data_IF_366731082924
#
_entry.id   IF_366731082924
#
_cell.length_a   1.000
_cell.length_b   1.000
_cell.length_c   1.000
_cell.angle_alpha   90.00
_cell.angle_beta   90.00
_cell.angle_gamma   90.00
#
_symmetry.space_group_name_H-M   'P 1'
#
loop_
_entity.id
_entity.type
_entity.pdbx_description
1 polymer ?
#
# COMPACT_ATOMS: atom_id res chain seq x y z
N UNK A 1 -14.61 5.01 -5.13
CA UNK A 1 -15.08 3.61 -6.49
C UNK A 1 -14.78 2.54 -5.72
N UNK A 2 -15.86 1.84 -6.03
CA UNK A 2 -15.78 0.10 -5.83
C UNK A 2 -16.02 -0.72 -7.09
N UNK A 3 -15.30 -1.94 -7.36
CA UNK A 3 -15.21 -2.47 -8.37
C UNK A 3 -15.24 -4.02 -7.92
N UNK A 4 -15.90 -4.76 -8.40
CA UNK A 4 -16.09 -6.21 -8.05
C UNK A 4 -15.67 -6.94 -9.70
N UNK A 5 -15.17 -8.35 -9.46
CA UNK A 5 -14.97 -9.20 -10.11
C UNK A 5 -15.72 -10.59 -10.30
N UNK A 6 -17.32 -10.80 -10.93
CA UNK A 6 -17.71 -12.07 -10.55
C UNK A 6 -17.98 -12.93 -11.51
N UNK A 7 -17.53 -14.23 -11.22
CA UNK A 7 -17.62 -15.33 -11.86
C UNK A 7 -18.42 -16.41 -11.16
N UNK A 8 -19.24 -17.45 -11.95
CA UNK A 8 -20.19 -18.20 -11.71
C UNK A 8 -21.32 -17.82 -10.05
N UNK A 9 -21.69 -16.61 -10.22
CA UNK A 9 -22.48 -15.89 -9.43
C UNK A 9 -20.93 -15.91 -7.77
N UNK A 10 -20.08 -15.59 -7.96
CA UNK A 10 -19.30 -15.56 -6.78
C UNK A 10 -18.75 -14.40 -6.93
N UNK A 11 -18.47 -13.56 -6.22
CA UNK A 11 -17.36 -12.25 -5.68
C UNK A 11 -15.80 -12.78 -6.23
N UNK A 12 -15.16 -12.90 -6.88
CA UNK A 12 -13.88 -13.20 -6.82
C UNK A 12 -12.24 -12.82 -6.75
N UNK A 13 -12.92 -11.40 -6.89
CA UNK A 13 -11.74 -10.00 -7.21
C UNK A 13 -12.36 -8.96 -6.34
N UNK A 14 -11.56 -7.77 -5.84
CA UNK A 14 -12.06 -6.46 -6.23
C UNK A 14 -10.88 -5.27 -5.74
N UNK A 15 -11.31 -4.40 -6.33
CA UNK A 15 -10.97 -3.28 -6.19
C UNK A 15 -11.28 -1.46 -5.29
N UNK A 16 -10.70 -1.19 -4.67
CA UNK A 16 -11.10 0.01 -4.11
C UNK A 16 -10.56 1.27 -3.95
N UNK A 17 -11.04 2.40 -4.32
CA UNK A 17 -10.19 3.54 -4.52
C UNK A 17 -11.06 4.26 -4.33
N UNK A 18 -10.11 5.32 -3.40
CA UNK A 18 -10.46 6.79 -2.72
C UNK A 18 -10.08 8.16 -3.73
N UNK A 19 -10.61 8.85 -4.06
CA UNK A 19 -10.71 10.24 -4.68
C UNK A 19 -9.84 11.21 -4.09
N UNK A 20 -9.26 12.21 -4.35
CA UNK A 20 -8.83 13.40 -4.31
C UNK A 20 -10.05 13.96 -4.10
N UNK A 21 -10.59 15.03 -3.16
CA UNK A 21 -11.79 15.81 -3.44
C UNK A 21 -11.50 17.38 -3.10
N UNK A 22 -12.47 18.65 -3.45
CA UNK A 22 -11.90 19.66 -2.83
C UNK A 22 -11.21 19.93 -1.11
N UNK A 23 -12.08 19.22 -1.02
CA UNK A 23 -11.47 19.32 0.68
C UNK A 23 -10.60 18.27 1.87
N UNK A 24 -10.26 17.23 0.46
CA UNK A 24 -9.05 16.09 1.40
C UNK A 24 -8.53 15.66 0.03
N UNK A 25 -6.94 15.53 0.57
CA UNK A 25 -6.64 15.29 -0.86
C UNK A 25 -5.72 13.47 -0.24
N UNK A 26 -6.11 12.36 -0.75
CA UNK A 26 -5.63 11.71 -0.88
C UNK A 26 -4.47 10.84 -0.88
N UNK A 27 -4.11 11.04 -2.27
CA UNK A 27 -2.71 11.12 -2.59
C UNK A 27 -1.41 11.90 -2.31
N UNK A 28 -0.08 11.19 -2.37
CA UNK A 28 1.07 11.81 -1.82
C UNK A 28 1.09 12.92 -2.94
N UNK A 29 1.33 13.07 -4.31
CA UNK A 29 1.60 14.01 -4.97
C UNK A 29 0.50 14.89 -5.23
N UNK A 30 0.97 16.13 -5.81
CA UNK A 30 0.25 17.05 -5.95
C UNK A 30 -0.88 16.98 -7.26
N UNK A 31 -0.79 16.55 -7.95
CA UNK A 31 -1.62 15.77 -9.15
C UNK A 31 -3.04 15.54 -8.47
N UNK A 32 -4.20 15.70 -9.63
CA UNK A 32 -5.76 15.01 -8.91
C UNK A 32 -5.50 13.76 -9.12
N UNK A 33 -5.49 12.86 -8.15
CA UNK A 33 -5.49 11.85 -8.07
C UNK A 33 -6.43 10.71 -7.13
N UNK A 34 -6.49 9.64 -7.33
CA UNK A 34 -6.97 8.65 -6.83
C UNK A 34 -5.58 7.46 -5.63
N UNK A 35 -6.63 7.08 -4.84
CA UNK A 35 -5.37 5.88 -3.47
C UNK A 35 -6.28 4.83 -4.05
N UNK A 36 -5.36 3.64 -4.26
CA UNK A 36 -5.82 2.26 -4.50
C UNK A 36 -5.94 1.52 -3.03
N UNK A 37 -7.09 1.58 -1.94
CA UNK A 37 -6.85 0.60 -0.87
C UNK A 37 -6.57 -0.47 -0.87
N UNK A 38 -7.25 -0.92 -1.99
CA UNK A 38 -7.08 -2.79 -2.04
C UNK A 38 -7.64 -3.01 -3.14
N UNK A 39 -6.90 -3.84 -3.88
CA UNK A 39 -6.68 -4.92 -5.07
C UNK A 39 -6.67 -6.31 -4.50
N UNK A 40 -7.62 -7.07 -5.01
CA UNK A 40 -7.80 -8.42 -4.20
C UNK A 40 -8.41 -9.42 -5.06
N UNK A 41 -7.69 -10.72 -5.51
CA UNK A 41 -8.18 -11.44 -6.13
C UNK A 41 -8.59 -12.99 -5.20
N UNK A 42 -9.44 -13.81 -5.19
CA UNK A 42 -9.43 -15.15 -3.93
C UNK A 42 -8.32 -15.64 -4.80
N UNK A 43 -7.92 -16.26 -4.03
CA UNK A 43 -6.34 -17.09 -4.29
C UNK A 43 -6.72 -18.47 -5.64
N UNK A 44 -7.92 -18.74 -5.21
CA UNK A 44 -8.48 -19.96 -6.51
C UNK A 44 -8.37 -19.35 -8.20
N UNK A 45 -8.80 -18.17 -8.09
CA UNK A 45 -8.70 -17.32 -9.61
C UNK A 45 -7.65 -16.42 -9.79
N UNK A 46 -6.77 -16.34 -8.73
CA UNK A 46 -5.62 -15.82 -9.00
C UNK A 46 -4.55 -16.49 -10.94
N UNK A 47 -3.71 -15.75 -11.36
CA UNK A 47 -3.54 -16.45 -12.61
C UNK A 47 -4.30 -16.42 -13.91
N UNK A 48 -5.47 -15.73 -13.84
CA UNK A 48 -6.27 -15.78 -14.64
C UNK A 48 -6.39 -14.16 -15.04
N UNK A 49 -5.63 -13.22 -15.10
CA UNK A 49 -5.80 -11.94 -15.61
C UNK A 49 -6.80 -11.17 -14.83
N UNK A 50 -7.39 -11.22 -13.45
CA UNK A 50 -8.76 -10.63 -12.85
C UNK A 50 -8.71 -9.44 -12.58
N UNK A 51 -7.27 -9.27 -11.63
CA UNK A 51 -6.49 -8.65 -11.36
C UNK A 51 -6.14 -7.08 -12.05
N UNK A 52 -5.75 -7.66 -13.41
CA UNK A 52 -5.36 -7.01 -14.18
C UNK A 52 -6.66 -6.14 -14.91
N UNK A 53 -7.96 -7.45 -15.16
CA UNK A 53 -8.84 -6.73 -15.57
C UNK A 53 -9.88 -5.62 -15.18
N UNK A 54 -9.71 -6.02 -13.37
CA UNK A 54 -9.96 -4.57 -12.45
C UNK A 54 -9.36 -3.41 -12.42
N UNK A 55 -7.93 -3.49 -12.60
CA UNK A 55 -7.45 -2.49 -12.78
C UNK A 55 -7.46 -1.37 -14.33
N UNK A 56 -7.43 -2.30 -14.84
CA UNK A 56 -8.05 -1.74 -16.61
C UNK A 56 -9.28 -0.94 -16.39
N UNK A 57 -10.09 -1.49 -15.69
CA UNK A 57 -11.68 -0.93 -15.38
C UNK A 57 -11.53 0.60 -15.08
N UNK A 58 -10.62 0.24 -13.71
CA UNK A 58 -10.62 1.43 -12.69
C UNK A 58 -10.00 2.20 -13.46
N UNK A 59 -8.65 2.47 -14.19
CA UNK A 59 -7.88 3.79 -14.93
C UNK A 59 -9.55 4.15 -15.52
N UNK A 60 -9.83 3.37 -16.31
CA UNK A 60 -10.77 4.04 -17.54
C UNK A 60 -12.19 4.84 -16.25
N UNK A 61 -12.52 4.27 -15.36
CA UNK A 61 -13.48 5.22 -14.48
C UNK A 61 -12.46 6.13 -13.74
N UNK A 62 -11.45 6.47 -13.31
CA UNK A 62 -10.19 7.15 -13.07
C UNK A 62 -10.66 8.35 -13.62
N UNK A 63 -9.90 8.12 -15.12
CA UNK A 63 -9.94 8.85 -16.56
C UNK A 63 -11.40 9.75 -16.91
N UNK A 64 -12.57 9.51 -16.39
CA UNK A 64 -13.85 9.66 -16.69
C UNK A 64 -14.18 10.80 -15.45
N UNK A 65 -13.40 10.21 -14.08
CA UNK A 65 -12.91 11.55 -12.89
C UNK A 65 -12.14 12.63 -12.97
N UNK A 66 -11.51 12.76 -14.31
CA UNK A 66 -10.36 13.66 -14.87
C UNK A 66 -9.55 13.24 -13.69
N UNK A 67 -9.36 12.36 -12.96
CA UNK A 67 -7.80 12.18 -12.30
C UNK A 67 -6.70 12.11 -13.08
N UNK A 68 -5.61 12.52 -12.86
CA UNK A 68 -4.52 12.48 -13.52
C UNK A 68 -3.29 11.40 -13.06
N UNK A 69 -3.51 10.75 -11.72
CA UNK A 69 -2.76 9.57 -11.29
C UNK A 69 -3.58 8.68 -10.47
N UNK A 70 -2.68 7.38 -10.81
CA UNK A 70 -3.18 6.54 -9.29
C UNK A 70 -2.07 6.29 -8.40
N UNK A 71 -2.44 6.27 -7.50
CA UNK A 71 -1.04 5.67 -6.27
C UNK A 71 -2.28 4.58 -5.71
N UNK A 72 -0.65 3.81 -5.15
CA UNK A 72 -0.83 2.79 -4.48
C UNK A 72 0.46 2.25 -3.20
N UNK A 73 -0.17 1.79 -2.10
CA UNK A 73 1.53 1.71 -1.29
C UNK A 73 0.81 0.33 -1.27
N UNK A 74 1.96 -0.88 -1.52
CA UNK A 74 1.99 -2.43 -0.89
C UNK A 74 3.80 -2.60 0.30
N UNK A 75 3.37 -3.57 0.36
CA UNK A 75 4.66 -4.54 0.80
C UNK A 75 5.22 -5.35 0.05
N UNK A 76 6.38 -5.11 0.42
CA UNK A 76 7.38 -6.41 -0.37
C UNK A 76 7.28 -7.72 0.11
N UNK A 77 6.00 -8.09 0.14
CA UNK A 77 5.44 -9.34 0.27
C UNK A 77 4.97 -10.16 -1.04
N UNK A 78 5.43 -11.59 -1.51
CA UNK A 78 5.35 -11.57 -2.47
C UNK A 78 5.44 -11.05 -4.31
N UNK A 79 4.75 -10.83 -4.89
CA UNK A 79 5.23 -10.82 -6.58
C UNK A 79 4.55 -8.92 -6.64
N UNK A 80 4.09 -8.27 -6.15
CA UNK A 80 2.92 -7.42 -5.92
C UNK A 80 4.15 -5.98 -6.34
N UNK A 81 4.95 -5.59 -5.94
CA UNK A 81 6.09 -4.87 -6.66
C UNK A 81 6.21 -5.20 -8.45
N UNK A 82 6.70 -6.01 -8.82
CA UNK A 82 6.92 -6.70 -10.23
C UNK A 82 5.49 -6.37 -10.57
N UNK A 83 4.21 -6.77 -9.90
CA UNK A 83 3.13 -6.93 -10.39
C UNK A 83 2.71 -4.91 -11.50
N UNK A 84 2.83 -4.22 -10.12
CA UNK A 84 2.44 -3.03 -10.45
C UNK A 84 3.49 -2.46 -11.60
N UNK A 85 5.73 -2.65 -11.60
CA UNK A 85 5.86 -2.37 -12.35
C UNK A 85 5.34 -2.67 -13.85
N UNK A 86 5.10 -4.06 -14.06
CA UNK A 86 4.53 -4.57 -15.26
C UNK A 86 3.33 -4.30 -15.77
N UNK A 87 2.65 -3.12 -14.85
CA UNK A 87 0.80 -2.50 -15.25
C UNK A 87 1.48 -1.23 -15.33
N UNK A 88 2.76 -0.85 -15.90
CA UNK A 88 3.23 0.47 -15.76
C UNK A 88 3.03 1.73 -14.47
N UNK A 89 2.89 0.92 -13.48
CA UNK A 89 3.81 1.86 -12.55
C UNK A 89 4.84 2.27 -12.22
N UNK A 90 5.24 3.40 -11.72
CA UNK A 90 6.86 3.61 -11.16
C UNK A 90 6.62 3.72 -9.66
N UNK A 91 7.76 3.29 -9.15
CA UNK A 91 7.91 3.77 -7.91
C UNK A 91 8.45 5.05 -7.33
N UNK A 92 8.01 5.64 -6.29
CA UNK A 92 7.93 7.24 -5.91
C UNK A 92 8.31 7.73 -4.53
N UNK A 93 8.43 6.38 -3.82
CA UNK A 93 8.58 6.32 -2.52
C UNK A 93 8.37 4.79 -1.33
N UNK A 94 9.34 4.99 -0.55
CA UNK A 94 9.55 3.67 0.54
C UNK A 94 9.87 4.09 2.00
N UNK A 95 9.41 3.22 2.21
CA UNK A 95 9.44 2.81 3.90
C UNK A 95 9.68 1.93 4.74
N UNK A 96 9.27 1.61 5.72
CA UNK A 96 10.04 0.46 6.52
C UNK A 96 8.95 0.51 7.79
N UNK A 97 7.71 -0.03 7.85
CA UNK A 97 7.26 -0.83 9.09
C UNK A 97 7.94 -1.64 9.96
N UNK A 98 8.28 -1.12 11.22
CA UNK A 98 9.03 -1.83 12.17
C UNK A 98 7.65 -2.16 13.46
N UNK A 99 8.03 -3.57 13.76
CA UNK A 99 6.87 -3.35 14.63
C UNK A 99 7.96 -4.16 15.96
N UNK A 100 8.04 -3.30 16.91
CA UNK A 100 9.09 -3.48 18.18
C UNK A 100 8.32 -3.63 19.31
N UNK A 101 9.02 -5.23 20.02
CA UNK A 101 8.62 -5.68 21.14
C UNK A 101 9.12 -4.98 22.12
N UNK A 102 8.98 -5.61 23.30
CA UNK A 102 9.68 -4.71 25.10
C UNK A 102 11.21 -4.57 24.84
N UNK A 103 11.49 -5.85 24.26
CA UNK A 103 13.12 -5.82 24.19
C UNK A 103 13.49 -4.85 22.85
N UNK A 104 13.12 -4.92 21.96
CA UNK A 104 13.44 -4.00 20.82
C UNK A 104 13.44 -2.42 21.53
N UNK A 105 12.31 -2.24 22.13
CA UNK A 105 12.06 -0.86 22.83
C UNK A 105 12.71 -0.18 23.85
N UNK A 106 13.45 -1.19 24.35
CA UNK A 106 14.44 -0.91 25.70
C UNK A 106 15.72 -0.42 25.21
N UNK A 107 16.08 -0.36 24.38
CA UNK A 107 16.74 0.27 23.39
C UNK A 107 17.14 0.94 22.71
N UNK A 108 15.62 1.09 22.07
CA UNK A 108 15.10 2.26 20.88
C UNK A 108 14.16 3.23 21.26
N UNK A 109 13.55 3.53 22.34
CA UNK A 109 12.93 4.24 23.14
C UNK A 109 13.06 4.61 24.75
N UNK A 110 13.08 6.09 24.97
CA UNK A 110 12.88 6.03 26.02
C UNK A 110 11.64 7.18 26.56
N UNK A 111 10.94 6.11 27.21
CA UNK A 111 9.64 7.15 27.70
C UNK A 111 9.95 8.08 28.82
N UNK A 112 9.24 8.82 28.20
CA UNK A 112 8.97 10.20 29.25
C UNK A 112 8.96 10.07 30.98
N UNK A 113 8.50 9.06 31.14
CA UNK A 113 7.74 8.69 32.17
C UNK A 113 8.11 7.53 32.73
N UNK A 114 8.79 7.16 33.83
CA UNK A 114 9.62 6.03 33.93
C UNK A 114 8.55 4.87 34.44
N UNK A 115 7.50 4.79 34.73
CA UNK A 115 6.27 4.26 35.12
C UNK A 115 5.41 3.80 33.99
N UNK A 116 5.63 4.21 32.61
CA UNK A 116 5.30 3.68 31.65
C UNK A 116 6.43 2.64 31.02
N UNK A 117 5.49 1.89 30.78
CA UNK A 117 6.20 0.43 30.30
C UNK A 117 5.71 0.28 29.03
N UNK A 118 6.01 0.43 27.86
CA UNK A 118 5.48 0.02 26.50
C UNK A 118 6.02 -1.58 25.88
N UNK A 119 4.93 -2.31 25.84
CA UNK A 119 4.80 -3.82 25.63
C UNK A 119 5.18 -4.06 24.18
N UNK A 120 4.54 -2.91 23.00
CA UNK A 120 5.17 -3.28 21.69
C UNK A 120 4.89 -1.85 21.19
N UNK A 121 5.39 -1.32 19.83
CA UNK A 121 4.72 -0.82 19.71
C UNK A 121 5.14 -0.62 17.70
N UNK A 122 4.80 -0.13 17.18
CA UNK A 122 4.22 0.08 15.33
C UNK A 122 5.10 1.25 15.07
N UNK A 123 5.72 1.04 14.20
CA UNK A 123 6.63 2.21 14.19
C UNK A 123 6.99 2.74 12.32
N UNK A 124 6.97 3.88 11.71
CA UNK A 124 7.31 3.76 10.15
C UNK A 124 8.95 4.50 10.27
N UNK A 125 9.83 3.73 9.95
CA UNK A 125 10.91 4.32 9.76
C UNK A 125 11.31 4.67 7.97
N UNK A 126 11.71 6.06 7.81
CA UNK A 126 11.26 6.76 6.91
C UNK A 126 13.46 6.79 6.54
N UNK A 127 14.45 6.63 7.15
CA UNK A 127 15.38 6.61 7.02
C UNK A 127 16.31 5.90 5.93
N UNK A 128 17.13 5.70 5.63
CA UNK A 128 18.11 4.95 4.75
C UNK A 128 18.73 4.14 5.03
N UNK A 129 19.26 4.09 6.47
CA UNK A 129 19.98 3.09 7.62
C UNK A 129 19.09 1.92 7.88
N UNK A 130 18.34 1.43 7.57
CA UNK A 130 17.61 -0.33 8.00
C UNK A 130 18.03 -1.23 8.89
N UNK A 131 19.46 -1.21 8.34
CA UNK A 131 20.74 -2.08 8.83
C UNK A 131 20.86 -1.96 10.55
N UNK A 132 20.37 -0.65 11.09
CA UNK A 132 20.50 -0.65 12.34
C UNK A 132 19.55 -1.12 13.23
N UNK A 133 18.26 -1.37 12.85
CA UNK A 133 17.10 -2.38 12.96
C UNK A 133 17.22 -4.14 12.54
N UNK A 134 18.31 -4.78 12.05
CA UNK A 134 18.60 -6.34 12.00
C UNK A 134 18.22 -7.27 12.78
N UNK A 135 18.16 -6.76 13.91
CA UNK A 135 17.71 -7.36 15.25
C UNK A 135 15.97 -7.35 15.31
N UNK A 136 15.44 -6.81 14.55
CA UNK A 136 13.59 -6.52 14.50
C UNK A 136 13.46 -7.74 13.61
N UNK A 137 12.68 -8.85 14.06
CA UNK A 137 12.26 -10.00 13.16
C UNK A 137 11.13 -9.60 12.46
N UNK A 138 10.37 -8.08 12.77
CA UNK A 138 8.96 -8.28 11.85
C UNK A 138 9.18 -6.34 11.25
N UNK A 139 9.94 -6.87 10.30
CA UNK A 139 9.83 -5.35 9.45
C UNK A 139 9.73 -6.09 8.13
N UNK A 140 8.99 -4.79 7.18
CA UNK A 140 8.49 -4.67 6.33
C UNK A 140 8.59 -3.64 5.37
N UNK A 141 9.13 -3.72 4.53
CA UNK A 141 9.41 -2.56 3.29
C UNK A 141 8.08 -2.70 2.51
N UNK A 142 7.75 -0.73 2.58
CA UNK A 142 6.41 -0.18 2.35
C UNK A 142 7.02 0.30 0.65
N UNK A 143 6.43 0.36 -0.35
CA UNK A 143 6.93 0.87 -1.55
C UNK A 143 5.65 1.33 -1.79
N UNK A 144 5.39 2.99 -2.15
CA UNK A 144 4.61 3.78 -3.23
C UNK A 144 4.54 3.37 -4.60
N UNK A 145 3.82 3.12 -5.33
CA UNK A 145 3.61 3.12 -6.67
C UNK A 145 2.48 4.37 -7.13
N UNK A 146 3.02 5.30 -8.15
CA UNK A 146 2.50 6.07 -9.08
C UNK A 146 2.17 5.27 -10.79
N UNK A 147 0.62 5.32 -10.98
CA UNK A 147 0.53 5.64 -12.44
C UNK A 147 -0.02 6.63 -12.99
N UNK A 148 0.85 7.32 -14.39
CA UNK A 148 -0.29 8.79 -14.50
C UNK A 148 -0.89 7.95 -15.31
N UNK A 149 -2.54 8.83 -16.25
CA UNK A 149 -3.63 8.14 -16.77
C UNK A 149 -3.74 8.49 -17.81
#
# INVERSE_FOLDING_TARGET
>A
MELVAVKDDQVVGLIDIEYDTEEEKVVSEEEKGGMIWHLAVHPDFQGQGIGKALMERAVEEAIKQNLEILEVWTRDAGNSADWFEKNSYRKVDEYYHLYLSDEDMAHSVQPGDKALHPLYMFAEYTGKDIEQFDSIERKYKCMCYIRNL
#
